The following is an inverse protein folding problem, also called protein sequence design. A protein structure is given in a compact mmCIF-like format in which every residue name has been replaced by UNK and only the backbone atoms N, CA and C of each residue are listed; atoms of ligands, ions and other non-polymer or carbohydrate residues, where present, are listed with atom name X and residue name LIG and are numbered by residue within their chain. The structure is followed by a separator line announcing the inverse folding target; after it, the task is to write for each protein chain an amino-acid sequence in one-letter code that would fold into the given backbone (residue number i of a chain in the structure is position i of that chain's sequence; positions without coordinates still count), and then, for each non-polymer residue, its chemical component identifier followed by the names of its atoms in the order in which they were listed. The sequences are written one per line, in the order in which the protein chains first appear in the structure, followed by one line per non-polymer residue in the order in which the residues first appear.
data_IF_939782776679
#
_entry.id   IF_939782776679
#
_cell.length_a   1.000
_cell.length_b   1.000
_cell.length_c   1.000
_cell.angle_alpha   90.00
_cell.angle_beta   90.00
_cell.angle_gamma   90.00
#
_symmetry.space_group_name_H-M   'P 1'
#
loop_
_entity.id
_entity.type
_entity.pdbx_description
1 polymer ?
#
# COMPACT_ATOMS: atom_id res chain seq x y z
N UNK A 1 -29.58 21.45 -5.03
CA UNK A 1 -28.29 20.67 -4.64
C UNK A 1 -28.14 19.23 -4.85
N UNK A 2 -27.34 19.05 -5.58
CA UNK A 2 -27.27 17.72 -6.11
C UNK A 2 -26.09 16.95 -4.92
N UNK A 3 -27.05 16.12 -4.37
CA UNK A 3 -26.19 14.79 -2.90
C UNK A 3 -25.15 14.83 -3.92
N UNK A 4 -23.99 14.90 -3.67
CA UNK A 4 -22.45 14.56 -4.02
C UNK A 4 -22.37 13.08 -4.12
N UNK A 5 -23.09 12.15 -3.54
CA UNK A 5 -23.04 10.95 -2.90
C UNK A 5 -22.09 9.82 -4.18
N UNK A 6 -20.84 9.56 -4.11
CA UNK A 6 -20.41 8.71 -4.86
C UNK A 6 -20.88 6.95 -4.27
N UNK A 7 -21.96 6.69 -5.78
CA UNK A 7 -22.43 5.04 -5.64
C UNK A 7 -21.39 3.95 -5.74
N UNK A 8 -21.13 3.06 -4.86
CA UNK A 8 -20.26 1.99 -5.01
C UNK A 8 -20.70 1.24 -6.10
N UNK A 9 -19.70 0.79 -7.12
CA UNK A 9 -19.45 0.12 -8.43
C UNK A 9 -19.67 -1.18 -7.48
N UNK A 10 -20.62 -1.96 -8.33
CA UNK A 10 -20.58 -3.57 -8.10
C UNK A 10 -19.27 -4.19 -7.93
N UNK A 11 -18.08 -3.58 -9.30
CA UNK A 11 -16.84 -4.31 -9.20
C UNK A 11 -15.58 -4.47 -7.57
N UNK A 12 -16.27 -3.18 -6.79
CA UNK A 12 -15.72 -3.08 -5.18
C UNK A 12 -15.95 -3.82 -4.58
N UNK A 13 -15.64 -5.25 -4.24
CA UNK A 13 -16.22 -6.02 -3.16
C UNK A 13 -15.82 -5.64 -2.04
N UNK A 14 -14.23 -5.31 -1.68
CA UNK A 14 -13.53 -4.99 -0.64
C UNK A 14 -14.13 -3.70 0.04
N UNK A 15 -14.77 -3.85 1.43
CA UNK A 15 -15.14 -2.39 2.24
C UNK A 15 -14.03 -1.75 2.50
N UNK A 16 -13.07 -2.47 3.25
CA UNK A 16 -12.23 -1.31 3.54
C UNK A 16 -11.33 -0.55 2.03
N UNK A 17 -11.00 -0.93 0.83
CA UNK A 17 -10.97 -0.49 -0.39
C UNK A 17 -11.93 0.57 -0.25
N UNK A 18 -13.53 0.53 0.00
CA UNK A 18 -14.38 1.49 -0.31
C UNK A 18 -14.13 2.36 0.63
N UNK A 19 -14.24 1.95 1.72
CA UNK A 19 -14.14 3.39 2.97
C UNK A 19 -12.87 4.12 2.49
N UNK A 20 -11.95 3.28 2.49
CA UNK A 20 -10.34 4.56 1.87
C UNK A 20 -11.32 5.33 0.84
N UNK A 21 -11.26 4.76 -0.17
CA UNK A 21 -12.07 5.68 -1.59
C UNK A 21 -12.91 6.42 -1.04
N UNK A 22 -14.06 6.31 -0.41
CA UNK A 22 -15.14 7.57 0.13
C UNK A 22 -14.36 8.75 0.93
N UNK A 23 -13.71 8.45 1.83
CA UNK A 23 -12.46 9.70 2.42
C UNK A 23 -11.44 10.10 1.56
N UNK A 24 -10.91 9.44 0.27
CA UNK A 24 -10.26 10.68 -0.08
C UNK A 24 -10.54 11.43 -1.63
N UNK A 25 -11.86 10.48 -2.14
CA UNK A 25 -12.74 11.21 -2.71
C UNK A 25 -13.87 12.09 -2.35
N UNK A 26 -13.71 12.14 -1.01
CA UNK A 26 -14.55 13.72 -0.16
C UNK A 26 -14.28 15.06 -1.22
N UNK A 27 -16.14 15.39 -1.64
CA UNK A 27 -15.97 16.63 -2.38
C UNK A 27 -15.42 17.77 -1.36
N UNK A 28 -15.80 17.86 -0.47
CA UNK A 28 -15.29 19.24 0.58
C UNK A 28 -14.34 18.76 0.76
N UNK A 29 -12.99 19.86 0.40
CA UNK A 29 -11.36 19.71 0.64
C UNK A 29 -11.12 19.79 2.34
N UNK A 30 -12.02 20.33 3.17
CA UNK A 30 -11.46 20.56 3.94
C UNK A 30 -12.20 19.45 5.13
N UNK A 31 -13.11 18.43 4.52
CA UNK A 31 -13.22 17.11 5.03
C UNK A 31 -12.45 15.82 4.33
N UNK A 32 -11.81 15.97 3.37
CA UNK A 32 -10.94 15.30 2.52
C UNK A 32 -9.23 14.51 3.69
N UNK A 33 -9.62 13.55 3.81
CA UNK A 33 -8.53 12.79 4.54
C UNK A 33 -7.22 13.08 4.27
N UNK A 34 -5.91 13.68 5.24
CA UNK A 34 -4.55 13.25 4.79
C UNK A 34 -4.28 12.73 4.49
N UNK A 35 -3.04 12.64 3.39
CA UNK A 35 -2.19 11.74 3.26
C UNK A 35 -1.44 10.72 4.46
N UNK A 36 -1.36 11.36 5.71
CA UNK A 36 -0.76 10.74 6.69
C UNK A 36 -1.89 9.91 7.24
N UNK A 37 -3.40 10.43 7.76
CA UNK A 37 -4.51 9.62 7.84
C UNK A 37 -4.48 9.18 6.75
N UNK A 38 -4.57 8.75 5.83
CA UNK A 38 -4.82 7.61 4.75
C UNK A 38 -3.86 6.34 5.16
N UNK A 39 -2.73 6.80 5.62
CA UNK A 39 -1.39 5.85 5.36
C UNK A 39 -1.76 4.98 6.64
N UNK A 40 -2.60 5.56 7.68
CA UNK A 40 -3.14 4.91 8.74
C UNK A 40 -4.35 3.92 8.99
N UNK A 41 -5.15 4.11 7.34
CA UNK A 41 -6.58 3.70 7.39
C UNK A 41 -6.59 1.94 6.89
N UNK A 42 -7.29 1.30 7.87
CA UNK A 42 -7.09 -0.39 7.73
C UNK A 42 -6.98 -1.25 6.46
N UNK A 43 -7.06 -0.19 5.35
CA UNK A 43 -6.91 -0.94 3.68
C UNK A 43 -5.42 -1.09 3.93
N UNK A 44 -4.47 -0.40 4.66
CA UNK A 44 -3.48 -0.03 4.72
C UNK A 44 -2.35 -1.24 5.90
N UNK A 45 -3.18 -1.07 6.98
CA UNK A 45 -2.47 -1.43 7.99
C UNK A 45 -3.34 -2.84 9.19
N UNK A 46 -4.14 -3.21 8.32
CA UNK A 46 -5.28 -4.50 8.66
C UNK A 46 -3.91 -5.73 8.78
N UNK A 47 -4.61 -7.10 9.41
CA UNK A 47 -4.20 -7.97 9.06
C UNK A 47 -4.34 -8.73 7.41
N UNK A 48 -5.34 -8.31 6.70
CA UNK A 48 -5.23 -8.61 5.44
C UNK A 48 -4.29 -7.78 4.62
N UNK A 49 -3.99 -6.69 4.82
CA UNK A 49 -2.94 -5.93 4.56
C UNK A 49 -1.92 -7.03 4.59
N UNK A 50 -1.53 -6.84 5.61
CA UNK A 50 0.18 -7.83 6.08
C UNK A 50 0.11 -8.75 5.31
N UNK A 51 -1.14 -10.01 5.25
CA UNK A 51 -0.94 -11.13 4.60
C UNK A 51 -0.81 -11.16 2.85
N UNK A 52 -1.27 -10.03 2.58
CA UNK A 52 -1.09 -9.52 0.89
C UNK A 52 0.58 -8.88 0.04
N UNK A 53 1.30 -8.95 1.39
CA UNK A 53 2.66 -8.56 1.62
C UNK A 53 3.08 -10.35 0.65
N UNK A 54 3.91 -9.99 -0.17
CA UNK A 54 4.14 -11.10 -1.58
C UNK A 54 5.45 -12.02 -1.09
N UNK A 55 5.68 -13.10 -0.98
CA UNK A 55 6.84 -14.18 -0.49
C UNK A 55 8.24 -13.06 -0.98
N UNK A 56 8.25 -12.69 -2.24
CA UNK A 56 9.00 -12.29 -3.24
C UNK A 56 9.85 -10.76 -1.77
N UNK A 57 8.98 -10.21 -1.69
CA UNK A 57 8.81 -9.15 -0.79
C UNK A 57 9.60 -9.70 0.75
N UNK A 58 9.38 -10.82 1.15
CA UNK A 58 10.03 -10.91 2.69
C UNK A 58 11.36 -11.84 2.27
N UNK A 59 11.64 -12.52 1.20
CA UNK A 59 12.67 -12.62 1.00
C UNK A 59 13.78 -11.58 0.24
N UNK A 60 13.43 -10.43 -0.26
CA UNK A 60 14.31 -9.62 -0.31
C UNK A 60 15.07 -8.64 0.57
N UNK A 61 13.58 -8.93 1.54
CA UNK A 61 13.90 -7.92 3.31
C UNK A 61 14.98 -8.97 4.23
N UNK A 62 14.93 -10.20 3.95
CA UNK A 62 15.81 -11.07 4.86
C UNK A 62 17.22 -10.78 4.31
N UNK A 63 17.19 -10.85 2.61
CA UNK A 63 18.62 -10.69 2.20
C UNK A 63 19.27 -9.50 2.80
N UNK A 64 18.67 -8.52 2.82
CA UNK A 64 18.85 -6.97 3.86
C UNK A 64 19.09 -7.01 4.66
N UNK A 65 18.31 -7.65 5.45
CA UNK A 65 18.89 -7.51 7.07
C UNK A 65 20.00 -8.68 6.93
N UNK A 66 20.37 -9.46 6.82
CA UNK A 66 21.89 -10.54 6.97
C UNK A 66 22.61 -9.83 6.05
N UNK A 67 22.58 -8.69 4.75
CA UNK A 67 23.60 -7.81 4.57
C UNK A 67 23.90 -6.69 5.46
N UNK A 68 23.10 -6.25 5.99
CA UNK A 68 23.47 -4.87 7.09
C UNK A 68 24.22 -5.65 7.95
N UNK A 69 23.83 -6.68 8.94
CA UNK A 69 24.76 -7.57 9.58
C UNK A 69 26.22 -7.79 9.47
N UNK A 70 26.76 -7.79 8.26
CA UNK A 70 28.02 -8.17 7.40
C UNK A 70 28.64 -6.78 7.42
N UNK A 71 27.94 -5.52 8.13
CA UNK A 71 28.35 -4.10 7.86
C UNK A 71 28.51 -3.63 6.71
N UNK A 72 27.65 -3.92 5.59
CA UNK A 72 27.68 -3.66 4.37
C UNK A 72 26.82 -2.18 4.52
N UNK A 73 27.27 -1.40 3.52
CA UNK A 73 27.36 0.27 4.13
C UNK A 73 25.98 1.12 3.22
N UNK A 74 25.53 0.38 2.12
CA UNK A 74 24.27 0.79 1.28
C UNK A 74 23.15 0.50 2.32
N UNK A 75 23.12 -0.83 2.87
CA UNK A 75 21.57 -1.04 3.56
C UNK A 75 20.74 0.26 3.86
N UNK A 76 20.08 0.74 3.29
CA UNK A 76 19.07 1.46 4.17
C UNK A 76 18.02 0.90 5.20
N UNK A 77 17.57 1.39 6.57
CA UNK A 77 16.40 1.64 6.77
C UNK A 77 15.08 0.54 6.54
N UNK A 78 15.03 1.45 4.94
CA UNK A 78 13.94 0.59 4.23
C UNK A 78 13.92 -0.41 4.07
N UNK A 79 14.85 -0.81 3.26
CA UNK A 79 15.29 -2.20 2.39
C UNK A 79 14.84 -3.39 3.77
N UNK A 80 15.22 -2.89 4.77
CA UNK A 80 15.10 -4.04 6.29
C UNK A 80 13.65 -4.13 6.34
N UNK A 81 12.68 -3.66 5.98
CA UNK A 81 10.71 -3.71 5.91
C UNK A 81 10.27 -4.35 4.06
N UNK A 82 10.17 -5.09 4.72
CA UNK A 82 9.10 -5.99 3.90
C UNK A 82 8.06 -5.14 2.94
N UNK A 83 7.22 -4.14 4.07
CA UNK A 83 6.49 -3.19 3.88
C UNK A 83 6.70 -1.98 2.98
N UNK A 84 8.06 -1.81 2.39
CA UNK A 84 8.37 -0.83 1.86
C UNK A 84 9.04 -1.39 0.71
N UNK A 85 9.25 -2.72 0.11
CA UNK A 85 9.59 -3.69 -0.77
C UNK A 85 8.48 -3.98 -1.47
N UNK A 86 8.75 -3.91 -3.29
CA UNK A 86 8.10 -3.62 -4.20
C UNK A 86 8.63 -4.56 -5.44
N UNK A 87 8.75 -6.22 -5.50
CA UNK A 87 9.78 -6.73 -6.24
C UNK A 87 9.47 -6.51 -7.40
N UNK A 88 10.69 -6.52 -8.49
CA UNK A 88 10.66 -6.18 -9.88
C UNK A 88 9.56 -6.84 -10.50
N UNK A 89 9.84 -7.90 -10.46
CA UNK A 89 9.06 -9.05 -11.42
C UNK A 89 7.62 -8.87 -11.26
N UNK A 90 6.78 -8.60 -9.75
CA UNK A 90 5.35 -7.86 -9.97
C UNK A 90 5.22 -6.53 -10.38
N UNK A 91 6.24 -5.32 -9.95
CA UNK A 91 5.73 -4.00 -10.66
C UNK A 91 5.77 -4.51 -12.41
N UNK A 92 6.65 -5.39 -13.03
CA UNK A 92 6.61 -5.38 -14.43
C UNK A 92 5.64 -6.10 -15.22
N UNK A 93 4.90 -6.87 -14.49
CA UNK A 93 3.32 -7.04 -14.98
C UNK A 93 2.12 -6.14 -15.01
N UNK A 94 2.61 -4.73 -14.76
CA UNK A 94 1.50 -3.52 -14.96
C UNK A 94 2.38 -2.65 -15.80
N UNK A 95 3.68 -2.89 -16.40
CA UNK A 95 4.08 -2.25 -17.51
C UNK A 95 4.81 -2.32 -18.55
N UNK A 96 4.34 -3.54 -18.71
CA UNK A 96 4.54 -4.27 -19.63
C UNK A 96 3.55 -4.20 -20.85
N UNK A 97 2.28 -3.74 -20.80
CA UNK A 97 1.25 -4.08 -20.97
C UNK A 97 0.69 -2.88 -22.51
N UNK A 98 2.09 -2.16 -22.97
CA UNK A 98 1.95 -1.61 -23.90
C UNK A 98 2.84 -2.15 -25.34
#
# INVERSE_FOLDING_TARGET
MASGKIIRPASIQDDQLWNLLTQLLEFDPNRRISAEQALQHPFFTSPKAQAEISPLSRQITQNAIHASQMSDSWVMKYDMDQTYIVPTPEIMVYLVQF
#
